data_IF_533727650427
#
_entry.id   IF_533727650427
#
_cell.length_a   1.000
_cell.length_b   1.000
_cell.length_c   1.000
_cell.angle_alpha   90.00
_cell.angle_beta   90.00
_cell.angle_gamma   90.00
#
_symmetry.space_group_name_H-M   'P 1'
#
loop_
_entity.id
_entity.type
_entity.pdbx_description
1 polymer ?
#
# COMPACT_ATOMS: atom_id res chain seq x y z
N UNK A 1 3.41 -28.24 -4.75
CA UNK A 1 2.24 -28.80 -3.74
C UNK A 1 2.67 -30.68 -4.16
N UNK A 2 3.54 -31.17 -2.99
CA UNK A 2 4.26 -32.56 -2.76
C UNK A 2 2.74 -33.38 -2.04
N UNK A 3 2.41 -34.35 -2.81
CA UNK A 3 1.60 -35.30 -2.57
C UNK A 3 2.09 -36.41 -1.57
N UNK A 4 1.59 -36.06 -0.22
CA UNK A 4 1.81 -36.55 1.34
C UNK A 4 1.32 -37.85 1.21
N UNK A 5 1.99 -39.13 1.09
CA UNK A 5 1.35 -40.34 1.09
C UNK A 5 0.52 -40.15 2.24
N UNK A 6 -0.51 -40.74 2.47
CA UNK A 6 -2.05 -40.85 3.55
C UNK A 6 -1.51 -42.11 4.70
N UNK A 7 -0.17 -42.74 4.52
CA UNK A 7 -0.13 -43.97 5.41
C UNK A 7 1.28 -43.12 6.33
N UNK A 8 1.90 -41.93 5.88
CA UNK A 8 3.03 -41.79 5.85
C UNK A 8 2.45 -41.40 8.09
N UNK A 9 4.09 -41.83 8.43
CA UNK A 9 3.61 -40.93 9.85
C UNK A 9 4.85 -40.20 10.38
N UNK A 10 4.62 -38.90 10.23
CA UNK A 10 5.37 -37.73 10.82
C UNK A 10 5.47 -37.83 12.35
N UNK A 11 6.67 -36.79 13.08
CA UNK A 11 6.65 -36.26 14.04
C UNK A 11 5.92 -35.14 14.40
N UNK A 12 4.92 -35.23 16.10
CA UNK A 12 3.99 -34.38 16.31
C UNK A 12 4.52 -32.81 15.65
N UNK A 13 5.85 -32.57 16.29
CA UNK A 13 6.94 -31.47 15.88
C UNK A 13 6.62 -31.10 13.96
N UNK A 14 6.77 -31.85 13.13
CA UNK A 14 6.69 -31.45 11.64
C UNK A 14 5.07 -31.63 11.63
N UNK A 15 4.04 -32.49 11.99
CA UNK A 15 2.69 -32.23 11.73
C UNK A 15 2.09 -31.29 12.45
N UNK A 16 2.47 -30.01 13.64
CA UNK A 16 2.32 -29.11 14.22
C UNK A 16 2.83 -27.90 12.69
N UNK A 17 3.81 -28.05 12.03
CA UNK A 17 4.32 -26.86 11.38
C UNK A 17 3.84 -27.43 10.62
N UNK A 18 3.36 -28.50 9.41
CA UNK A 18 2.35 -28.16 8.30
C UNK A 18 1.48 -27.96 8.10
N UNK A 19 0.54 -28.06 9.73
CA UNK A 19 -0.49 -27.72 9.85
C UNK A 19 -0.85 -26.49 10.52
N UNK A 20 0.02 -25.64 10.71
CA UNK A 20 -0.37 -24.09 11.42
C UNK A 20 -0.57 -24.17 12.60
N UNK A 21 -0.19 -25.02 13.62
CA UNK A 21 -0.64 -25.46 15.26
C UNK A 21 0.45 -25.02 15.69
N UNK A 22 0.32 -24.41 16.90
CA UNK A 22 1.32 -23.32 18.25
C UNK A 22 2.29 -24.50 18.22
N UNK A 23 2.42 -24.99 18.77
CA UNK A 23 3.28 -26.30 18.91
C UNK A 23 2.76 -27.88 18.94
N UNK A 24 3.44 -28.75 19.16
CA UNK A 24 3.33 -30.02 19.43
C UNK A 24 2.73 -30.65 20.34
N UNK A 25 1.97 -29.50 21.67
CA UNK A 25 1.72 -29.72 22.97
C UNK A 25 0.11 -29.48 22.59
N UNK A 26 -0.17 -28.87 21.34
CA UNK A 26 -1.67 -28.96 21.25
C UNK A 26 -2.39 -30.40 20.71
N UNK A 27 -0.96 -30.85 19.85
CA UNK A 27 -1.67 -32.55 19.15
C UNK A 27 -1.47 -33.40 19.84
N UNK A 28 -0.43 -33.50 21.05
CA UNK A 28 -0.41 -34.34 22.90
C UNK A 28 -1.79 -33.56 23.14
N UNK A 29 -2.59 -32.60 23.80
CA UNK A 29 -3.74 -32.56 24.26
C UNK A 29 -4.74 -32.86 23.37
N UNK A 30 -4.88 -33.02 21.71
CA UNK A 30 -5.74 -33.39 21.10
C UNK A 30 -5.81 -35.22 21.45
N UNK A 31 -4.79 -35.93 21.17
CA UNK A 31 -4.46 -37.10 21.65
C UNK A 31 -4.65 -37.37 22.85
N UNK A 32 -4.54 -37.01 23.66
CA UNK A 32 -4.76 -37.06 25.11
C UNK A 32 -6.04 -37.09 25.59
N UNK A 33 -7.26 -36.33 24.47
CA UNK A 33 -8.46 -36.18 24.89
C UNK A 33 -9.11 -36.95 23.70
N UNK A 34 -8.53 -37.98 23.17
CA UNK A 34 -9.21 -38.91 22.45
C UNK A 34 -9.91 -38.20 21.10
N UNK A 35 -9.37 -37.20 20.38
CA UNK A 35 -9.62 -36.75 19.40
C UNK A 35 -9.26 -37.67 17.91
N UNK A 36 -8.26 -37.98 18.13
CA UNK A 36 -7.06 -38.87 17.66
C UNK A 36 -7.70 -40.40 17.92
N UNK A 37 -7.86 -41.56 17.00
CA UNK A 37 -7.90 -42.94 17.47
C UNK A 37 -6.60 -43.73 17.74
N UNK A 38 -6.78 -44.72 18.63
CA UNK A 38 -5.13 -45.35 18.94
C UNK A 38 -4.29 -46.09 17.98
N UNK A 39 -4.95 -46.51 16.80
CA UNK A 39 -4.34 -46.93 15.40
C UNK A 39 -3.54 -45.52 14.69
N UNK A 40 -4.16 -44.15 14.96
CA UNK A 40 -3.65 -42.90 14.40
C UNK A 40 -2.15 -42.62 14.65
N UNK A 41 -1.76 -42.97 16.13
CA UNK A 41 -0.33 -42.42 16.56
C UNK A 41 0.46 -43.69 17.02
N UNK A 42 1.57 -43.32 16.91
CA UNK A 42 2.18 -44.58 17.86
C UNK A 42 3.80 -43.36 18.64
N UNK A 43 3.98 -44.35 19.54
CA UNK A 43 5.44 -44.01 20.21
C UNK A 43 6.84 -44.70 19.90
N UNK A 44 7.77 -44.00 19.18
CA UNK A 44 9.08 -45.04 19.09
C UNK A 44 9.75 -44.19 19.29
N UNK A 45 10.47 -44.15 20.00
CA UNK A 45 11.84 -44.10 20.74
C UNK A 45 11.38 -42.71 21.59
N UNK A 46 10.37 -42.61 22.25
CA UNK A 46 9.95 -41.60 23.27
C UNK A 46 9.40 -40.17 21.91
N UNK A 47 9.53 -40.74 20.83
CA UNK A 47 8.70 -39.29 19.87
C UNK A 47 7.28 -40.07 19.13
N UNK A 48 6.32 -39.17 19.52
CA UNK A 48 5.16 -39.58 18.82
C UNK A 48 5.29 -39.37 17.53
N UNK A 49 4.93 -40.20 17.16
CA UNK A 49 4.66 -39.87 14.87
C UNK A 49 2.88 -40.24 14.82
N UNK A 50 2.83 -39.17 14.20
CA UNK A 50 0.89 -39.36 13.71
C UNK A 50 0.76 -39.61 11.97
N UNK A 51 -0.50 -40.20 11.93
CA UNK A 51 -0.37 -40.86 10.55
C UNK A 51 -0.88 -39.30 10.24
N UNK A 52 -0.47 -38.73 8.26
CA UNK A 52 -1.14 -37.40 7.51
C UNK A 52 -2.49 -37.77 7.28
N UNK A 53 -2.89 -39.29 7.09
CA UNK A 53 -4.74 -39.15 6.84
C UNK A 53 -5.00 -38.47 8.34
N UNK A 54 -4.76 -39.24 9.42
CA UNK A 54 -5.45 -38.55 10.44
C UNK A 54 -5.59 -36.93 11.26
N UNK A 55 -4.12 -36.53 10.94
CA UNK A 55 -4.21 -35.04 10.51
C UNK A 55 -5.21 -34.60 9.66
N UNK A 56 -5.17 -35.15 8.28
CA UNK A 56 -6.71 -34.85 7.30
C UNK A 56 -7.70 -34.48 8.04
N UNK A 57 -8.05 -35.75 8.74
CA UNK A 57 -9.60 -36.16 9.45
C UNK A 57 -9.65 -34.78 10.04
N UNK A 58 -9.23 -34.62 11.12
CA UNK A 58 -8.95 -33.88 12.95
C UNK A 58 -9.32 -32.64 12.16
N UNK A 59 -7.90 -32.15 11.41
CA UNK A 59 -7.52 -30.36 11.04
C UNK A 59 -8.01 -29.77 9.29
N UNK A 60 -8.21 -30.43 8.55
CA UNK A 60 -8.63 -30.89 7.44
C UNK A 60 -7.27 -30.68 6.85
N UNK A 61 -6.81 -30.86 5.31
CA UNK A 61 -5.64 -30.26 4.80
C UNK A 61 -4.98 -29.66 4.95
N UNK A 62 -3.77 -30.16 4.99
CA UNK A 62 -2.48 -29.19 5.44
C UNK A 62 -2.23 -28.02 5.25
N UNK A 63 -2.01 -26.70 5.56
CA UNK A 63 -1.90 -25.34 5.44
C UNK A 63 -0.54 -25.57 4.16
N UNK A 64 -0.93 -24.85 3.13
CA UNK A 64 -0.12 -24.69 1.91
C UNK A 64 1.25 -23.82 2.94
N UNK A 65 2.07 -24.44 2.86
CA UNK A 65 3.50 -24.43 4.18
C UNK A 65 3.79 -22.96 3.66
N UNK A 66 3.22 -21.78 4.39
CA UNK A 66 3.04 -20.38 4.34
C UNK A 66 4.16 -19.37 4.42
N UNK A 67 5.92 -20.70 4.65
CA UNK A 67 7.36 -20.39 4.62
C UNK A 67 7.60 -20.08 3.08
N UNK A 68 7.42 -19.19 2.46
CA UNK A 68 8.34 -18.80 1.15
C UNK A 68 9.49 -18.58 1.51
N UNK A 69 10.94 -18.73 1.66
CA UNK A 69 12.30 -18.29 2.12
C UNK A 69 12.59 -17.36 1.27
N UNK A 70 11.97 -17.25 0.17
CA UNK A 70 12.20 -16.26 -1.06
C UNK A 70 11.12 -15.08 -1.21
N UNK A 71 10.05 -14.85 -0.47
CA UNK A 71 9.20 -13.74 0.11
C UNK A 71 9.84 -12.89 0.51
N UNK A 72 10.56 -11.92 -0.64
CA UNK A 72 11.47 -10.59 -0.29
C UNK A 72 11.59 -10.25 1.54
N UNK A 73 12.43 -10.92 2.16
CA UNK A 73 12.66 -11.05 3.44
C UNK A 73 14.44 -10.16 3.02
N UNK A 74 14.04 -9.05 3.65
CA UNK A 74 15.06 -8.43 3.55
C UNK A 74 15.25 -7.92 5.23
N UNK A 75 16.48 -9.11 5.87
CA UNK A 75 16.80 -9.21 7.12
C UNK A 75 17.59 -7.93 7.49
N UNK A 76 17.90 -6.55 7.81
CA UNK A 76 18.43 -5.75 8.10
C UNK A 76 19.23 -6.03 9.67
N UNK A 77 20.21 -6.24 9.97
CA UNK A 77 21.39 -5.83 11.46
C UNK A 77 21.61 -4.60 11.60
N UNK A 78 21.45 -3.90 12.89
CA UNK A 78 22.20 -2.52 13.38
C UNK A 78 22.87 -3.23 14.29
N UNK A 79 24.16 -3.08 14.14
CA UNK A 79 25.26 -3.28 15.33
C UNK A 79 25.68 -2.08 15.89
N UNK A 80 25.47 -0.57 15.62
CA UNK A 80 25.84 0.51 15.64
C UNK A 80 24.25 1.54 15.79
N UNK A 81 23.62 1.38 17.34
CA UNK A 81 22.81 2.62 17.41
C UNK A 81 23.91 3.65 17.60
N UNK A 82 24.60 4.24 16.95
CA UNK A 82 25.80 5.51 17.33
C UNK A 82 24.24 6.84 17.50
N UNK A 83 24.08 7.01 19.08
CA UNK A 83 23.35 7.97 19.55
C UNK A 83 23.71 9.39 18.74
N UNK A 84 22.70 9.84 18.29
CA UNK A 84 22.50 11.13 17.50
C UNK A 84 22.35 10.80 15.94
N UNK A 85 21.66 9.63 15.30
CA UNK A 85 21.23 9.66 14.27
C UNK A 85 19.88 8.68 13.86
N UNK A 86 18.87 8.93 13.01
CA UNK A 86 18.26 8.26 12.81
C UNK A 86 18.38 7.36 11.60
N UNK A 87 18.80 5.60 11.70
CA UNK A 87 19.72 4.81 11.06
C UNK A 87 18.82 4.61 10.30
N UNK A 88 17.38 4.42 10.06
CA UNK A 88 16.76 4.48 8.34
C UNK A 88 15.34 5.47 8.55
N UNK A 89 14.86 5.71 7.36
CA UNK A 89 14.00 6.00 6.90
C UNK A 89 13.17 5.32 5.97
N UNK A 90 11.82 5.13 6.75
CA UNK A 90 11.00 4.61 6.03
C UNK A 90 9.69 5.51 4.64
N UNK A 91 9.58 5.33 3.60
CA UNK A 91 8.67 5.97 3.10
C UNK A 91 7.52 4.69 2.60
N UNK A 92 6.40 5.25 2.98
CA UNK A 92 5.04 4.35 2.58
C UNK A 92 4.11 4.98 2.25
N UNK A 93 3.56 4.93 1.04
CA UNK A 93 2.79 5.63 0.31
C UNK A 93 2.96 6.66 0.11
N UNK A 94 4.22 7.17 0.30
CA UNK A 94 4.71 8.58 0.17
C UNK A 94 4.74 9.85 1.51
N UNK A 95 4.21 8.86 2.72
CA UNK A 95 4.27 9.33 3.98
C UNK A 95 6.18 8.71 4.37
N UNK A 96 6.69 9.88 4.83
CA UNK A 96 8.17 9.66 5.26
C UNK A 96 7.80 9.41 6.64
N UNK A 97 8.41 8.25 7.57
CA UNK A 97 8.69 7.95 8.69
C UNK A 97 10.26 7.41 9.27
N UNK A 98 10.24 8.04 10.78
CA UNK A 98 11.82 8.09 10.98
C UNK A 98 11.48 6.83 11.94
N UNK A 99 12.78 6.29 12.28
CA UNK A 99 12.76 5.87 13.52
C UNK A 99 12.18 5.66 14.94
N UNK A 100 12.03 7.54 14.97
CA UNK A 100 11.43 7.60 16.26
C UNK A 100 9.53 7.60 16.17
N UNK A 101 9.37 7.82 14.80
CA UNK A 101 7.62 7.63 14.39
C UNK A 101 7.00 6.51 14.82
N UNK A 102 7.88 5.41 14.19
CA UNK A 102 7.74 3.95 14.69
C UNK A 102 7.41 3.97 16.09
N UNK A 103 8.10 4.42 16.39
CA UNK A 103 8.72 3.68 18.21
C UNK A 103 7.51 4.60 18.99
N UNK A 104 7.14 5.55 19.10
CA UNK A 104 6.20 5.99 19.71
C UNK A 104 4.21 5.57 19.21
N UNK A 105 4.30 4.62 17.70
CA UNK A 105 2.96 4.37 17.58
C UNK A 105 2.69 2.89 18.19
N UNK A 106 3.40 2.51 19.06
CA UNK A 106 2.79 0.85 19.54
C UNK A 106 1.79 1.44 21.32
N UNK A 107 0.42 1.36 21.36
CA UNK A 107 -0.43 1.52 22.20
C UNK A 107 -0.51 -0.30 21.80
N UNK A 108 -0.43 -1.39 21.77
CA UNK A 108 -1.26 -2.65 21.69
C UNK A 108 -0.29 -3.47 22.92
N UNK A 109 -0.85 -4.59 23.06
CA UNK A 109 -0.72 -5.45 23.79
C UNK A 109 0.23 -6.18 23.25
N UNK A 110 1.18 -7.09 23.80
CA UNK A 110 2.19 -7.63 23.62
C UNK A 110 1.43 -9.32 22.91
N UNK A 111 1.91 -9.79 21.69
CA UNK A 111 1.98 -10.69 21.61
C UNK A 111 3.08 -11.72 22.09
N UNK A 112 3.02 -12.94 22.60
CA UNK A 112 3.88 -13.66 23.37
C UNK A 112 4.97 -14.21 22.35
N UNK A 113 6.11 -14.05 21.69
CA UNK A 113 7.01 -14.20 21.04
C UNK A 113 6.91 -13.43 19.77
N UNK A 114 7.58 -12.88 18.93
CA UNK A 114 7.86 -12.60 17.43
C UNK A 114 7.90 -11.49 16.90
N UNK A 115 6.97 -11.07 16.76
CA UNK A 115 7.17 -9.59 15.46
C UNK A 115 6.43 -8.73 15.78
N UNK A 116 6.58 -7.28 15.69
CA UNK A 116 5.57 -6.12 15.56
C UNK A 116 5.21 -5.34 14.70
N UNK A 117 3.84 -5.71 14.12
CA UNK A 117 3.42 -4.84 13.08
C UNK A 117 3.32 -3.48 13.72
N UNK A 118 3.95 -2.91 12.59
CA UNK A 118 4.84 -1.27 13.18
C UNK A 118 3.79 -0.39 11.47
N UNK A 119 3.25 -0.75 10.76
CA UNK A 119 2.63 -0.39 9.61
C UNK A 119 2.13 -1.74 8.89
N UNK A 120 1.04 -1.70 7.64
CA UNK A 120 0.30 -2.10 7.48
C UNK A 120 1.67 -3.71 6.55
N UNK A 121 1.98 -4.87 6.94
CA UNK A 121 2.99 -5.60 6.26
C UNK A 121 4.08 -5.19 7.09
N UNK A 122 4.37 -4.15 7.53
CA UNK A 122 5.54 -4.27 7.80
C UNK A 122 5.98 -4.54 9.33
N UNK A 123 6.69 -5.77 9.87
CA UNK A 123 7.14 -6.54 11.15
C UNK A 123 8.69 -5.91 11.86
N UNK A 124 8.35 -5.74 12.99
CA UNK A 124 10.06 -5.73 13.38
C UNK A 124 10.02 -6.79 14.67
N UNK A 125 11.12 -7.58 14.82
CA UNK A 125 11.44 -8.79 15.48
C UNK A 125 12.71 -7.93 16.23
N UNK A 126 12.44 -8.39 17.46
CA UNK A 126 13.86 -7.44 18.21
C UNK A 126 14.51 -9.04 18.93
N UNK A 127 15.82 -9.72 18.44
CA UNK A 127 16.20 -10.68 18.59
C UNK A 127 17.53 -11.09 19.75
N UNK A 128 17.15 -9.94 20.69
CA UNK A 128 17.62 -10.00 21.95
C UNK A 128 17.07 -9.24 23.36
N UNK A 129 16.44 -9.77 23.83
CA UNK A 129 15.49 -9.36 24.96
C UNK A 129 16.43 -8.74 26.11
N UNK A 130 16.75 -7.38 26.39
CA UNK A 130 16.83 -7.10 27.64
C UNK A 130 15.67 -6.82 28.62
N UNK A 131 15.29 -6.88 29.41
CA UNK A 131 14.27 -6.96 29.99
C UNK A 131 13.13 -6.33 30.28
N UNK A 132 12.09 -6.59 29.67
CA UNK A 132 11.05 -5.18 29.35
C UNK A 132 10.46 -5.01 27.58
N UNK A 133 9.49 -4.02 28.00
CA UNK A 133 8.56 -3.88 26.36
C UNK A 133 9.66 -3.56 25.45
N UNK A 134 9.54 -4.14 24.24
CA UNK A 134 9.97 -3.54 23.04
C UNK A 134 9.97 -2.06 22.95
N UNK A 135 9.00 -1.26 23.02
CA UNK A 135 9.08 0.17 23.22
C UNK A 135 9.09 0.69 24.19
N UNK A 136 9.51 0.03 25.47
CA UNK A 136 10.03 0.68 26.55
C UNK A 136 11.60 0.01 26.40
N UNK A 137 11.91 -0.55 26.00
CA UNK A 137 13.56 -0.25 25.35
C UNK A 137 13.87 0.41 24.61
N UNK A 138 13.30 0.53 22.91
CA UNK A 138 13.22 1.80 22.42
C UNK A 138 13.33 3.32 22.77
N UNK A 139 11.84 3.48 23.36
CA UNK A 139 12.00 4.63 24.28
C UNK A 139 13.29 4.82 25.07
N UNK A 140 13.35 4.02 25.86
CA UNK A 140 14.02 4.42 26.81
C UNK A 140 15.76 4.97 26.03
N UNK A 141 16.55 3.79 25.32
CA UNK A 141 17.29 4.44 24.15
C UNK A 141 17.33 5.85 24.02
N UNK A 142 16.31 5.65 23.00
CA UNK A 142 15.61 7.29 22.22
C UNK A 142 15.46 8.15 23.48
N UNK A 143 15.03 8.07 24.14
CA UNK A 143 14.78 8.95 25.42
C UNK A 143 16.68 9.50 26.06
N UNK A 144 17.14 8.39 26.63
CA UNK A 144 17.59 8.58 27.60
C UNK A 144 19.03 8.36 26.61
N UNK A 145 19.42 9.24 25.71
CA UNK A 145 20.77 9.79 24.65
C UNK A 145 21.97 9.88 25.79
N UNK A 146 22.07 8.97 27.02
CA UNK A 146 23.31 9.26 27.44
C UNK A 146 23.30 8.12 28.43
N UNK A 147 23.64 7.04 27.60
CA UNK A 147 24.17 5.84 27.77
C UNK A 147 25.71 5.86 27.99
N UNK A 148 26.17 5.47 29.25
CA UNK A 148 27.18 4.94 29.56
C UNK A 148 28.47 3.93 28.61
N UNK A 149 29.53 4.60 28.04
CA UNK A 149 29.61 3.76 26.63
C UNK A 149 30.13 2.33 27.26
N UNK A 150 29.99 1.73 28.22
CA UNK A 150 30.35 0.47 28.73
C UNK A 150 29.73 -0.72 28.70
N UNK A 151 28.31 0.02 27.71
CA UNK A 151 27.37 -1.56 27.56
C UNK A 151 27.33 -1.62 25.92
N UNK A 152 28.26 -2.41 25.66
CA UNK A 152 28.75 -3.11 24.43
C UNK A 152 27.58 -4.23 23.84
N UNK A 153 26.32 -4.17 24.13
CA UNK A 153 25.19 -4.45 23.72
C UNK A 153 24.56 -4.52 22.26
N UNK A 154 24.73 -4.94 21.78
CA UNK A 154 24.42 -5.07 19.97
C UNK A 154 23.05 -5.45 20.42
N UNK A 155 21.66 -3.98 19.79
CA UNK A 155 20.24 -4.37 19.74
C UNK A 155 20.30 -4.26 18.08
N UNK A 156 19.98 -5.85 18.19
CA UNK A 156 19.35 -6.22 16.43
C UNK A 156 18.11 -5.90 16.70
N UNK A 157 17.89 -5.51 15.74
CA UNK A 157 16.43 -5.09 15.04
C UNK A 157 16.33 -5.64 13.79
N UNK A 158 15.11 -7.16 13.16
CA UNK A 158 15.27 -7.15 12.31
C UNK A 158 13.54 -6.96 11.58
N UNK A 159 13.68 -6.08 10.43
CA UNK A 159 12.42 -5.44 10.05
C UNK A 159 12.20 -6.41 8.18
N UNK A 160 10.87 -6.94 8.77
CA UNK A 160 10.16 -7.78 7.59
C UNK A 160 9.32 -7.23 7.13
N UNK A 161 8.93 -7.19 5.85
CA UNK A 161 8.49 -6.72 4.53
C UNK A 161 7.46 -7.65 4.41
N UNK A 162 6.23 -7.63 4.42
CA UNK A 162 5.27 -8.39 3.67
C UNK A 162 4.34 -7.78 3.31
N UNK A 163 4.39 -6.44 2.64
CA UNK A 163 3.67 -5.69 1.94
C UNK A 163 4.18 -5.82 0.02
N UNK A 164 3.60 -6.50 -0.64
CA UNK A 164 3.55 -6.77 -1.77
C UNK A 164 2.72 -5.74 -2.34
N UNK A 165 1.85 -4.80 -2.14
CA UNK A 165 0.92 -4.05 -1.98
C UNK A 165 0.91 -2.60 -2.01
N UNK A 166 1.57 -2.46 -1.15
CA UNK A 166 2.00 -0.78 -1.14
C UNK A 166 3.25 -0.70 -1.73
N UNK A 167 3.60 0.85 -1.67
CA UNK A 167 4.72 1.48 -2.30
C UNK A 167 5.62 1.81 -0.59
N UNK A 168 6.61 1.02 -0.69
CA UNK A 168 7.52 1.05 0.92
C UNK A 168 9.02 0.78 0.34
N UNK A 169 9.38 2.12 0.42
CA UNK A 169 11.13 2.54 0.35
C UNK A 169 11.71 2.50 1.56
N UNK A 170 12.92 1.80 1.88
CA UNK A 170 13.69 1.66 3.13
C UNK A 170 15.28 1.92 2.51
N UNK A 171 15.48 3.50 3.38
CA UNK A 171 16.85 4.29 3.45
C UNK A 171 17.18 4.04 4.68
N UNK A 172 18.67 3.68 4.79
CA UNK A 172 19.71 3.35 5.47
C UNK A 172 20.84 4.89 5.27
N UNK A 173 20.38 5.00 6.39
CA UNK A 173 21.69 6.63 6.52
C UNK A 173 23.19 6.05 6.21
N UNK A 174 23.80 6.86 5.47
CA UNK A 174 24.92 6.64 4.64
C UNK A 174 25.78 7.08 5.87
N UNK A 175 26.90 6.91 6.38
CA UNK A 175 28.23 7.54 6.73
C UNK A 175 28.84 8.81 5.70
N UNK A 176 29.04 10.21 5.97
CA UNK A 176 29.57 11.02 5.50
C UNK A 176 30.98 11.08 4.88
N UNK A 177 31.53 9.68 4.70
CA UNK A 177 33.01 9.35 4.03
C UNK A 177 32.36 8.44 3.20
N UNK A 178 31.27 8.08 2.14
CA UNK A 178 30.99 7.40 1.37
C UNK A 178 30.40 8.32 0.37
N UNK A 179 30.44 9.44 -0.71
CA UNK A 179 30.21 10.25 -1.41
C UNK A 179 30.15 9.85 -2.85
N UNK A 180 28.60 9.75 -2.99
CA UNK A 180 28.49 9.75 -4.63
C UNK A 180 26.96 9.71 -5.27
N UNK A 181 26.47 9.80 -4.47
CA UNK A 181 24.68 9.70 -4.94
C UNK A 181 23.80 11.09 -4.44
N UNK A 182 22.82 11.69 -4.88
CA UNK A 182 22.02 11.75 -5.21
C UNK A 182 20.96 12.74 -3.89
N UNK A 183 21.56 12.30 -2.46
CA UNK A 183 21.05 12.40 -1.31
C UNK A 183 22.17 11.46 -0.16
N UNK A 184 22.99 13.10 0.22
CA UNK A 184 24.13 12.26 0.70
C UNK A 184 24.39 12.20 2.41
N UNK A 185 22.69 11.59 2.66
CA UNK A 185 22.55 11.34 4.12
C UNK A 185 21.97 9.81 4.26
N UNK A 186 21.56 9.37 3.13
CA UNK A 186 20.44 8.06 3.10
C UNK A 186 20.91 6.92 1.69
N UNK A 187 20.70 6.07 1.75
CA UNK A 187 21.03 5.04 0.77
C UNK A 187 20.14 4.17 0.72
N UNK A 188 19.21 4.19 -0.42
CA UNK A 188 18.07 3.10 -0.74
C UNK A 188 18.32 1.61 -0.49
N UNK A 189 17.95 0.83 0.36
CA UNK A 189 18.31 -0.36 0.62
C UNK A 189 17.04 -1.61 0.26
N UNK A 190 16.09 -0.63 0.13
CA UNK A 190 15.01 -1.98 -0.33
C UNK A 190 13.76 -1.06 -1.12
N UNK A 191 12.99 -1.16 -2.18
CA UNK A 191 11.90 -0.65 -2.44
C UNK A 191 10.97 -1.97 -3.06
N UNK A 192 9.94 -1.69 -2.32
CA UNK A 192 8.67 -3.15 -2.44
C UNK A 192 8.89 -2.63 -3.76
N UNK A 193 9.17 -4.40 -4.72
CA UNK A 193 9.57 -3.78 -6.19
C UNK A 193 8.05 -3.93 -7.06
N UNK A 194 8.05 -2.64 -7.38
CA UNK A 194 7.61 -2.80 -8.84
C UNK A 194 8.33 -3.68 -9.54
N UNK A 195 7.96 -4.68 -9.68
CA UNK A 195 8.72 -5.67 -10.43
C UNK A 195 8.86 -5.23 -11.75
N UNK A 196 10.10 -5.27 -12.61
CA UNK A 196 10.68 -4.74 -13.68
C UNK A 196 9.66 -5.55 -14.74
N UNK A 197 9.04 -6.55 -13.98
CA UNK A 197 8.27 -7.47 -15.31
C UNK A 197 7.02 -7.91 -14.42
N UNK A 198 6.06 -6.24 -14.98
CA UNK A 198 4.58 -6.50 -14.86
C UNK A 198 3.75 -7.47 -14.06
N UNK A 199 3.24 -6.48 -12.52
CA UNK A 199 2.08 -6.97 -12.18
C UNK A 199 2.18 -5.59 -10.48
N UNK A 200 3.25 -5.10 -10.08
CA UNK A 200 3.08 -3.37 -9.91
C UNK A 200 2.68 -2.83 -10.26
N UNK A 201 1.22 -1.90 -9.85
CA UNK A 201 0.90 -0.79 -10.57
C UNK A 201 2.25 0.33 -10.80
N UNK A 202 2.30 0.64 -12.50
CA UNK A 202 3.09 2.07 -12.78
C UNK A 202 1.86 3.44 -12.14
N UNK A 203 0.85 2.97 -11.86
CA UNK A 203 0.11 4.17 -10.49
C UNK A 203 0.31 4.15 -8.75
N UNK A 204 1.79 4.18 -8.64
CA UNK A 204 2.20 4.26 -7.71
C UNK A 204 3.49 4.99 -8.08
N UNK A 205 3.36 5.55 -9.61
CA UNK A 205 4.78 6.73 -8.93
C UNK A 205 4.69 7.89 -7.99
N UNK A 206 5.15 7.64 -7.02
CA UNK A 206 4.56 8.48 -5.88
C UNK A 206 4.04 9.90 -6.17
N UNK A 207 2.78 10.77 -5.82
CA UNK A 207 3.06 12.18 -6.29
C UNK A 207 4.12 13.31 -6.42
N UNK A 208 5.32 12.93 -5.46
CA UNK A 208 6.61 13.22 -5.36
C UNK A 208 7.66 12.92 -6.39
N UNK A 209 7.16 11.93 -7.59
CA UNK A 209 7.98 10.90 -8.60
C UNK A 209 7.51 11.55 -9.79
N UNK A 210 5.81 11.68 -9.60
CA UNK A 210 4.88 12.65 -10.53
C UNK A 210 4.68 13.73 -10.11
N UNK A 211 5.44 14.50 -9.36
CA UNK A 211 5.76 16.14 -8.59
C UNK A 211 7.51 15.83 -8.89
N UNK A 212 8.49 14.94 -9.86
CA UNK A 212 9.84 15.03 -9.81
C UNK A 212 9.93 16.23 -10.58
N UNK A 213 8.82 16.85 -11.54
CA UNK A 213 8.49 18.01 -11.62
C UNK A 213 8.25 18.86 -10.37
N UNK A 214 9.00 19.27 -9.64
CA UNK A 214 8.60 20.26 -8.63
C UNK A 214 8.24 21.18 -9.20
N UNK A 215 7.02 21.55 -9.40
CA UNK A 215 6.61 22.61 -9.82
C UNK A 215 7.61 24.29 -9.82
N UNK A 216 7.87 24.22 -9.33
CA UNK A 216 9.14 25.02 -8.15
C UNK A 216 10.58 25.04 -9.00
N UNK A 217 10.53 23.87 -9.67
CA UNK A 217 11.63 23.93 -10.30
C UNK A 217 12.11 24.19 -11.80
N UNK A 218 10.41 24.66 -12.43
CA UNK A 218 9.94 24.83 -13.46
C UNK A 218 9.80 26.21 -13.54
N UNK A 219 9.59 26.17 -15.09
CA UNK A 219 9.22 27.89 -15.01
C UNK A 219 8.24 27.53 -16.34
N UNK A 220 6.91 28.89 -16.68
CA UNK A 220 6.46 28.50 -17.42
C UNK A 220 7.15 29.49 -18.68
N UNK A 221 6.80 29.25 -19.84
CA UNK A 221 7.68 29.59 -21.13
C UNK A 221 6.28 30.38 -21.96
N UNK A 222 5.86 29.63 -22.69
CA UNK A 222 4.25 30.16 -22.96
C UNK A 222 3.10 28.98 -23.31
N UNK A 223 2.46 29.31 -24.08
CA UNK A 223 0.89 28.19 -24.28
C UNK A 223 0.68 28.47 -25.81
N UNK A 224 0.38 27.03 -25.91
CA UNK A 224 -0.24 26.75 -27.31
C UNK A 224 -1.33 25.58 -27.41
N UNK A 225 -2.41 26.15 -28.22
CA UNK A 225 -3.66 25.37 -29.00
C UNK A 225 -3.35 24.23 -29.77
N UNK A 226 -3.52 23.02 -29.74
CA UNK A 226 -3.38 21.60 -30.18
C UNK A 226 -4.02 20.83 -30.41
N UNK A 227 -4.28 20.14 -31.60
CA UNK A 227 -4.88 19.29 -31.15
C UNK A 227 -4.24 17.75 -30.58
N UNK A 228 -4.67 17.11 -29.50
CA UNK A 228 -3.85 15.86 -28.30
C UNK A 228 -4.46 14.39 -28.99
N UNK A 229 -4.22 13.60 -29.24
CA UNK A 229 -4.66 11.91 -28.74
C UNK A 229 -4.36 12.11 -26.91
N UNK A 230 -5.79 11.60 -26.29
CA UNK A 230 -6.16 10.87 -25.10
C UNK A 230 -5.15 10.45 -24.99
N UNK A 231 -4.09 9.07 -25.10
CA UNK A 231 -3.49 8.35 -25.14
C UNK A 231 -1.77 9.04 -24.86
N UNK A 232 -1.64 10.15 -25.80
CA UNK A 232 -0.48 10.99 -25.12
C UNK A 232 -0.45 11.52 -23.64
N UNK A 233 -1.77 11.48 -23.29
CA UNK A 233 -1.76 12.45 -21.47
C UNK A 233 -1.31 10.84 -20.84
N UNK A 234 -0.30 10.81 -19.98
CA UNK A 234 0.60 9.87 -19.56
C UNK A 234 -0.07 9.34 -18.49
N UNK A 235 -0.73 9.94 -17.77
CA UNK A 235 -2.13 9.39 -16.89
C UNK A 235 -3.38 9.81 -16.85
N UNK A 236 -3.81 8.91 -15.79
CA UNK A 236 -5.13 9.42 -15.09
C UNK A 236 -5.81 10.52 -14.64
N UNK A 237 -6.42 11.68 -14.64
CA UNK A 237 -6.55 13.08 -13.59
C UNK A 237 -6.24 12.47 -11.91
N UNK A 238 -5.60 12.73 -11.37
CA UNK A 238 -5.80 12.89 -9.76
C UNK A 238 -6.53 13.60 -9.22
N UNK A 239 -7.60 13.93 -9.73
CA UNK A 239 -9.02 14.92 -8.92
C UNK A 239 -9.65 14.92 -10.13
N UNK A 240 -11.21 14.96 -9.60
CA UNK A 240 -12.29 15.14 -10.51
C UNK A 240 -12.88 16.29 -10.04
N UNK A 241 -13.41 17.00 -10.40
CA UNK A 241 -13.97 18.77 -10.16
C UNK A 241 -15.14 18.49 -9.71
N UNK A 242 -15.67 19.31 -8.66
CA UNK A 242 -16.82 19.44 -7.86
C UNK A 242 -17.20 18.65 -6.80
N UNK A 243 -15.70 17.95 -6.22
CA UNK A 243 -15.55 17.55 -4.63
C UNK A 243 -15.71 15.89 -5.00
N UNK A 244 -15.64 15.47 -6.49
CA UNK A 244 -15.56 14.19 -6.34
C UNK A 244 -17.19 13.38 -6.72
N UNK A 245 -18.51 13.93 -6.73
CA UNK A 245 -19.36 13.49 -6.22
C UNK A 245 -20.24 13.81 -8.16
N UNK A 246 -19.75 14.80 -8.88
CA UNK A 246 -19.57 14.86 -10.34
C UNK A 246 -19.58 13.39 -11.08
N UNK A 247 -18.83 12.51 -10.58
CA UNK A 247 -18.66 11.56 -11.19
C UNK A 247 -19.38 10.54 -10.28
N UNK A 248 -19.96 9.81 -10.95
CA UNK A 248 -21.10 9.00 -10.36
C UNK A 248 -20.20 7.49 -10.18
N UNK A 249 -19.15 7.04 -10.94
CA UNK A 249 -17.81 6.40 -10.53
C UNK A 249 -17.38 6.22 -9.34
N UNK A 250 -16.38 7.45 -9.19
CA UNK A 250 -16.12 8.01 -7.93
C UNK A 250 -16.85 7.84 -6.71
N UNK A 251 -18.39 8.79 -6.71
CA UNK A 251 -18.73 8.79 -5.99
C UNK A 251 -19.59 7.22 -5.60
N UNK A 252 -19.53 6.58 -6.18
CA UNK A 252 -19.79 5.03 -6.00
C UNK A 252 -18.37 4.14 -5.36
N UNK A 253 -17.04 4.47 -5.66
CA UNK A 253 -16.55 4.11 -4.92
C UNK A 253 -15.74 4.62 -3.53
N UNK A 254 -16.59 6.07 -3.29
CA UNK A 254 -16.23 6.59 -2.08
C UNK A 254 -17.66 6.08 -0.28
N UNK A 255 -18.74 5.96 -1.67
CA UNK A 255 -20.12 5.56 -0.82
C UNK A 255 -19.84 3.96 -0.16
N UNK A 256 -19.31 3.34 -1.48
CA UNK A 256 -18.55 1.97 -0.79
C UNK A 256 -17.84 1.71 0.33
N UNK A 257 -17.14 3.10 0.73
CA UNK A 257 -15.86 2.88 1.13
C UNK A 257 -14.47 2.88 0.56
N UNK A 258 -14.75 2.15 -0.47
CA UNK A 258 -13.31 1.73 -1.52
C UNK A 258 -12.06 2.88 -1.43
N UNK A 259 -12.88 4.45 -1.56
CA UNK A 259 -12.19 5.33 -1.14
C UNK A 259 -12.39 6.44 -0.31
N UNK A 260 -11.12 6.72 0.55
CA UNK A 260 -11.93 8.17 1.48
C UNK A 260 -10.23 8.89 1.56
N UNK A 261 -10.83 10.09 1.30
CA UNK A 261 -9.99 10.73 1.22
C UNK A 261 -9.33 12.11 2.53
N UNK A 262 -9.91 11.30 3.78
CA UNK A 262 -9.66 12.00 4.98
C UNK A 262 -8.99 11.01 5.69
N UNK A 263 -8.60 9.75 5.41
CA UNK A 263 -7.77 8.70 6.22
C UNK A 263 -6.35 8.46 5.42
N UNK A 264 -5.91 8.34 6.84
CA UNK A 264 -4.11 8.63 6.03
C UNK A 264 -3.98 7.14 5.54
N UNK A 265 -4.89 6.37 5.45
CA UNK A 265 -4.87 5.30 4.45
C UNK A 265 -5.85 5.01 3.55
N UNK A 266 -5.39 4.58 2.29
CA UNK A 266 -6.69 4.65 1.20
C UNK A 266 -6.47 3.45 0.53
N UNK A 267 -7.86 2.70 0.31
CA UNK A 267 -7.56 1.31 -0.70
C UNK A 267 -7.33 1.89 -2.05
N UNK A 268 -8.42 2.28 -2.41
CA UNK A 268 -8.09 2.92 -3.89
C UNK A 268 -7.71 4.51 -3.76
N UNK A 269 -6.37 4.74 -4.97
CA UNK A 269 -6.39 6.39 -5.17
C UNK A 269 -7.00 6.33 -6.29
N UNK A 270 -7.79 7.75 -6.56
CA UNK A 270 -8.41 8.16 -8.03
C UNK A 270 -8.02 7.36 -8.86
N UNK A 271 -6.71 8.31 -9.21
CA UNK A 271 -6.07 7.66 -10.66
C UNK A 271 -5.89 6.12 -10.51
N UNK A 272 -5.55 5.11 -9.61
CA UNK A 272 -5.99 3.30 -9.64
C UNK A 272 -7.33 3.53 -9.90
N UNK A 273 -8.44 3.81 -9.54
CA UNK A 273 -9.41 3.57 -9.41
C UNK A 273 -9.67 4.01 -11.19
N UNK A 274 -9.58 5.00 -11.77
CA UNK A 274 -10.02 5.28 -12.92
C UNK A 274 -8.93 4.60 -13.79
N UNK A 275 -7.59 3.88 -13.76
CA UNK A 275 -7.32 3.29 -14.80
C UNK A 275 -7.76 1.54 -14.81
N UNK A 276 -7.44 1.34 -13.46
CA UNK A 276 -8.40 -0.32 -13.33
C UNK A 276 -9.62 -0.44 -13.88
N UNK A 277 -10.35 0.72 -13.80
CA UNK A 277 -12.22 0.32 -14.40
C UNK A 277 -11.72 0.77 -15.34
N UNK A 278 -11.22 1.67 -16.72
CA UNK A 278 -11.60 1.81 -18.09
C UNK A 278 -11.71 0.90 -18.85
N UNK A 279 -10.94 -0.12 -18.70
CA UNK A 279 -11.23 -1.64 -19.84
C UNK A 279 -12.15 -2.46 -19.10
N UNK A 280 -12.66 -1.93 -17.77
CA UNK A 280 -14.05 -3.06 -17.16
C UNK A 280 -14.98 -2.87 -18.25
N UNK A 281 -15.73 -3.84 -18.76
CA UNK A 281 -17.43 -3.50 -18.98
C UNK A 281 -18.06 -3.53 -17.78
N UNK A 282 -18.28 -4.36 -17.39
CA UNK A 282 -18.35 -3.74 -15.80
C UNK A 282 -18.92 -2.51 -15.59
N UNK A 283 -17.78 -1.64 -14.97
CA UNK A 283 -17.47 -0.01 -14.73
C UNK A 283 -17.98 1.07 -15.71
N UNK A 284 -17.65 0.33 -17.23
CA UNK A 284 -18.02 1.44 -18.18
C UNK A 284 -19.33 1.37 -18.55
N UNK A 285 -20.06 0.75 -18.19
CA UNK A 285 -21.71 0.76 -17.91
C UNK A 285 -22.47 1.99 -17.03
N UNK A 286 -21.62 1.85 -15.89
CA UNK A 286 -21.82 3.44 -15.07
C UNK A 286 -21.31 4.65 -15.71
N UNK A 287 -20.38 4.48 -16.56
CA UNK A 287 -19.83 5.46 -17.52
C UNK A 287 -21.10 6.22 -18.31
N UNK A 288 -21.02 5.16 -19.05
CA UNK A 288 -21.75 5.41 -20.46
C UNK A 288 -23.54 5.26 -20.06
N UNK A 289 -23.91 5.32 -19.01
CA UNK A 289 -25.42 5.09 -18.43
C UNK A 289 -25.50 6.61 -17.83
N UNK A 290 -24.48 7.40 -17.13
CA UNK A 290 -24.27 8.69 -16.16
C UNK A 290 -24.60 9.76 -17.14
N UNK A 291 -25.51 10.69 -17.07
CA UNK A 291 -25.91 11.81 -18.30
C UNK A 291 -24.19 12.71 -18.61
N UNK A 292 -23.99 12.81 -17.13
CA UNK A 292 -22.68 14.01 -17.21
C UNK A 292 -21.79 13.75 -17.95
N UNK A 293 -21.47 12.45 -18.09
CA UNK A 293 -20.14 11.74 -19.00
C UNK A 293 -20.77 11.66 -20.04
N UNK A 294 -21.91 10.93 -20.49
CA UNK A 294 -22.43 11.47 -22.26
C UNK A 294 -22.75 12.40 -22.58
N UNK A 295 -23.37 13.58 -21.70
CA UNK A 295 -23.03 14.96 -22.28
C UNK A 295 -21.57 15.13 -22.38
N UNK A 296 -20.59 15.47 -21.42
CA UNK A 296 -19.24 15.68 -22.27
C UNK A 296 -19.17 14.83 -23.32
N UNK A 297 -18.81 13.70 -23.61
CA UNK A 297 -19.02 12.80 -24.85
C UNK A 297 -19.05 13.79 -25.80
N UNK A 298 -20.54 13.61 -25.93
CA UNK A 298 -21.32 14.07 -27.26
C UNK A 298 -20.91 15.41 -27.28
N UNK A 299 -20.65 16.42 -26.69
CA UNK A 299 -19.43 17.66 -26.37
C UNK A 299 -18.37 17.73 -27.42
N UNK A 300 -17.34 16.53 -26.97
CA UNK A 300 -16.30 16.19 -27.26
C UNK A 300 -16.17 15.65 -28.22
N UNK A 301 -17.11 14.96 -29.05
CA UNK A 301 -17.38 14.46 -30.59
C UNK A 301 -18.13 15.58 -31.59
N UNK A 302 -18.92 16.09 -30.79
CA UNK A 302 -19.20 17.12 -31.87
C UNK A 302 -18.63 18.80 -31.94
N UNK A 303 -17.42 18.71 -31.10
CA UNK A 303 -16.55 19.84 -31.22
C UNK A 303 -15.39 19.53 -31.94
N UNK A 304 -15.02 18.14 -32.18
CA UNK A 304 -14.15 17.69 -33.09
C UNK A 304 -13.56 18.27 -34.15
N UNK A 305 -14.91 19.63 -34.62
CA UNK A 305 -15.23 20.29 -36.13
C UNK A 305 -15.34 21.42 -36.00
N UNK A 306 -15.61 21.72 -34.62
CA UNK A 306 -15.43 23.61 -34.58
C UNK A 306 -15.74 24.01 -33.08
N UNK A 307 -14.30 24.70 -32.66
CA UNK A 307 -13.65 24.81 -31.13
C UNK A 307 -13.77 26.31 -30.88
N UNK A 308 -14.17 27.02 -31.65
CA UNK A 308 -13.87 28.60 -31.55
C UNK A 308 -15.30 28.97 -30.92
N UNK A 309 -16.02 28.33 -30.28
CA UNK A 309 -17.18 28.49 -29.31
C UNK A 309 -16.98 28.77 -27.45
N UNK A 310 -15.98 28.03 -27.20
CA UNK A 310 -15.61 27.92 -25.84
C UNK A 310 -15.15 28.61 -25.00
N UNK A 311 -15.99 28.82 -24.17
CA UNK A 311 -15.59 30.20 -23.13
C UNK A 311 -14.39 29.98 -22.58
N UNK A 312 -13.26 30.23 -22.41
CA UNK A 312 -12.08 30.29 -22.10
C UNK A 312 -11.81 29.42 -20.60
N UNK A 313 -12.86 29.54 -19.88
CA UNK A 313 -12.53 28.37 -18.44
C UNK A 313 -12.76 27.06 -19.03
N UNK A 314 -13.11 26.48 -20.34
CA UNK A 314 -13.97 25.27 -20.25
C UNK A 314 -12.74 24.31 -20.75
N UNK A 315 -11.96 25.27 -21.48
CA UNK A 315 -10.72 23.82 -21.78
C UNK A 315 -9.95 23.30 -21.54
N UNK A 316 -9.82 22.08 -22.03
CA UNK A 316 -9.01 21.45 -21.27
C UNK A 316 -7.12 22.05 -21.72
N UNK A 317 -6.84 21.97 -20.50
CA UNK A 317 -5.60 22.60 -20.37
C UNK A 317 -4.76 21.63 -19.56
N UNK A 318 -3.44 21.31 -20.48
CA UNK A 318 -2.48 20.44 -19.97
C UNK A 318 -1.13 21.32 -19.49
N UNK A 319 -0.28 20.69 -19.02
CA UNK A 319 1.25 20.33 -19.28
C UNK A 319 2.17 19.96 -19.55
N UNK A 320 2.97 20.55 -19.97
CA UNK A 320 4.22 19.97 -20.81
C UNK A 320 5.43 19.77 -19.71
N UNK A 321 6.08 18.93 -19.68
CA UNK A 321 7.14 18.85 -19.27
C UNK A 321 8.34 18.12 -19.79
N UNK A 322 9.01 18.13 -20.52
CA UNK A 322 10.22 17.40 -20.87
C UNK A 322 9.46 16.42 -22.33
N UNK A 323 8.97 16.90 -22.83
CA UNK A 323 7.58 16.33 -24.29
C UNK A 323 6.70 15.74 -23.32
N UNK A 324 6.29 15.43 -22.33
CA UNK A 324 5.18 14.54 -21.45
C UNK A 324 4.12 15.85 -21.00
N UNK A 325 2.66 14.66 -21.39
CA UNK A 325 1.39 15.37 -21.37
C UNK A 325 0.95 15.21 -19.66
N UNK A 326 0.63 16.00 -18.77
CA UNK A 326 0.35 15.99 -17.82
C UNK A 326 -1.52 16.58 -17.58
N UNK A 327 -2.47 16.10 -17.28
CA UNK A 327 -3.88 16.75 -16.98
C UNK A 327 -3.22 17.66 -16.09
N UNK A 328 -4.09 19.06 -16.03
CA UNK A 328 -3.90 20.63 -15.85
C UNK A 328 -5.42 21.33 -15.12
N UNK A 329 -6.22 21.60 -16.26
CA UNK A 329 -7.51 21.75 -15.78
C UNK A 329 -8.69 21.11 -17.01
N UNK A 330 -9.82 20.82 -16.83
CA UNK A 330 -10.57 19.87 -17.71
C UNK A 330 -10.92 17.98 -17.04
N UNK A 331 -10.55 17.76 -16.26
CA UNK A 331 -10.08 16.27 -15.31
C UNK A 331 -11.34 15.55 -15.83
N UNK A 332 -12.52 15.93 -15.60
CA UNK A 332 -13.42 14.73 -15.97
C UNK A 332 -13.55 14.64 -17.73
N UNK A 333 -13.02 15.70 -18.33
CA UNK A 333 -13.58 15.83 -19.89
C UNK A 333 -12.28 15.01 -20.38
N UNK A 334 -10.81 15.18 -20.17
CA UNK A 334 -9.98 14.19 -20.04
C UNK A 334 -9.95 12.29 -19.58
N UNK A 335 -10.85 12.10 -18.50
CA UNK A 335 -11.21 10.89 -17.90
C UNK A 335 -12.32 9.92 -19.22
N UNK A 336 -12.99 11.21 -19.60
CA UNK A 336 -14.48 10.57 -20.79
C UNK A 336 -13.64 10.47 -21.67
N UNK A 337 -12.46 11.27 -22.45
CA UNK A 337 -11.77 11.43 -23.84
C UNK A 337 -11.01 9.88 -23.81
N UNK A 338 -10.09 9.71 -22.87
CA UNK A 338 -9.45 8.10 -22.38
C UNK A 338 -10.72 7.14 -22.57
N UNK A 339 -11.60 7.21 -21.58
CA UNK A 339 -12.41 6.31 -21.74
C UNK A 339 -13.35 5.72 -22.54
N UNK A 340 -13.91 6.77 -23.10
CA UNK A 340 -14.76 6.58 -24.51
C UNK A 340 -13.68 6.11 -25.81
N UNK A 341 -12.53 6.38 -26.02
CA UNK A 341 -11.50 6.04 -27.09
C UNK A 341 -11.95 7.44 -28.05
N UNK A 342 -11.68 8.91 -27.62
CA UNK A 342 -12.05 10.07 -28.34
C UNK A 342 -10.80 10.45 -29.17
N UNK A 343 -10.55 10.62 -30.26
CA UNK A 343 -9.62 10.19 -31.27
C UNK A 343 -8.78 11.32 -31.08
N UNK A 344 -8.66 12.41 -30.91
CA UNK A 344 -8.33 13.53 -30.75
C UNK A 344 -9.41 14.68 -29.81
N UNK A 345 -8.51 15.26 -28.93
CA UNK A 345 -9.25 16.59 -28.07
C UNK A 345 -8.55 17.98 -28.34
N UNK A 346 -8.98 18.92 -28.41
CA UNK A 346 -8.55 20.33 -28.86
C UNK A 346 -8.13 20.77 -27.21
N UNK A 347 -6.80 20.84 -26.79
CA UNK A 347 -6.72 22.01 -25.74
C UNK A 347 -5.44 22.86 -25.51
N UNK A 348 -5.53 23.10 -24.80
CA UNK A 348 -4.51 24.82 -24.50
C UNK A 348 -3.02 23.16 -23.50
N UNK A 349 -2.24 23.53 -23.86
CA UNK A 349 -0.57 22.87 -23.59
C UNK A 349 0.17 24.53 -22.58
N UNK A 350 0.41 24.23 -21.89
CA UNK A 350 1.41 25.52 -21.21
C UNK A 350 2.70 24.76 -21.03
N UNK A 351 3.86 25.24 -21.77
CA UNK A 351 5.14 24.81 -21.97
C UNK A 351 5.70 24.94 -20.70
N UNK A 352 6.47 23.95 -20.18
CA UNK A 352 7.31 24.85 -19.10
C UNK A 352 9.17 23.94 -19.40
N UNK A 353 9.74 25.14 -19.01
CA UNK A 353 11.18 24.52 -19.25
C UNK A 353 11.65 24.33 -17.36
N UNK A 354 12.67 23.93 -17.13
CA UNK A 354 13.76 23.29 -16.34
C UNK A 354 14.22 24.61 -15.48
N UNK A 355 14.23 25.68 -14.68
CA UNK A 355 15.12 26.63 -13.85
C UNK A 355 16.26 25.67 -13.99
N UNK A 356 17.34 26.36 -14.08
CA UNK A 356 18.79 26.51 -13.72
C UNK A 356 18.88 26.43 -12.31
N UNK A 357 19.28 24.99 -11.82
CA UNK A 357 19.43 24.55 -10.16
C UNK A 357 20.16 25.73 -9.58
N UNK A 358 19.75 27.24 -8.84
CA UNK A 358 20.32 27.67 -7.70
C UNK A 358 21.12 26.53 -6.97
N UNK A 359 22.13 26.33 -6.99
CA UNK A 359 23.13 25.60 -5.56
C UNK A 359 22.70 27.06 -4.48
N UNK A 360 21.89 26.60 -3.52
CA UNK A 360 21.63 27.42 -2.69
C UNK A 360 22.42 26.78 -1.72
N UNK A 361 23.52 27.16 -0.58
CA UNK A 361 24.52 26.99 0.05
C UNK A 361 23.57 26.08 1.11
N UNK A 362 23.57 24.76 1.49
CA UNK A 362 22.83 23.85 2.25
C UNK A 362 23.10 24.56 3.78
N UNK A 363 21.69 25.47 3.98
CA UNK A 363 21.56 25.66 5.61
C UNK A 363 22.06 24.27 5.98
N UNK A 364 23.15 24.40 7.10
CA UNK A 364 23.84 23.30 8.21
C UNK A 364 22.31 23.03 8.36
N UNK A 365 21.58 21.54 8.53
CA UNK A 365 20.45 20.99 8.96
C UNK A 365 20.85 20.48 10.48
N UNK A 366 20.60 21.76 11.12
CA UNK A 366 20.26 22.10 12.68
C UNK A 366 19.17 22.72 12.69
N UNK A 367 18.42 21.65 13.39
CA UNK A 367 16.66 22.44 13.78
C UNK A 367 15.27 23.01 12.88
N UNK A 368 15.10 22.43 12.36
CA UNK A 368 13.53 22.73 11.68
C UNK A 368 13.37 21.38 11.89
N UNK A 369 12.46 21.37 13.73
CA UNK A 369 11.61 20.63 14.31
C UNK A 369 10.36 21.58 13.05
N UNK A 370 9.94 21.25 12.16
CA UNK A 370 9.27 21.15 11.20
C UNK A 370 7.91 20.34 11.93
N UNK A 371 7.34 20.39 13.10
CA UNK A 371 6.08 19.73 13.47
C UNK A 371 5.42 19.86 12.39
N UNK A 372 5.76 18.72 11.68
CA UNK A 372 5.27 17.98 10.23
C UNK A 372 3.88 17.08 11.26
N UNK A 373 2.45 17.82 11.91
CA UNK A 373 1.03 16.93 11.35
C UNK A 373 1.29 15.57 11.33
N UNK A 374 2.20 15.28 12.63
CA UNK A 374 1.75 13.46 13.14
C UNK A 374 1.50 12.68 11.85
N UNK A 375 2.59 12.13 10.75
CA UNK A 375 2.60 10.88 10.58
C UNK A 375 2.69 10.02 11.59
N UNK A 376 1.14 9.63 11.69
CA UNK A 376 1.11 8.59 12.85
C UNK A 376 1.20 6.98 12.42
N UNK A 377 2.58 6.12 12.42
CA UNK A 377 2.33 4.82 11.56
C UNK A 377 1.13 4.40 12.62
N UNK A 378 1.02 4.56 14.05
CA UNK A 378 -0.14 4.08 14.37
C UNK A 378 -1.68 4.12 13.74
N UNK A 379 -1.87 5.41 13.47
CA UNK A 379 -2.84 5.56 12.83
C UNK A 379 -3.14 5.46 11.23
N UNK A 380 -2.08 5.25 10.78
CA UNK A 380 -1.81 4.38 9.10
C UNK A 380 -2.31 2.95 8.97
N UNK A 381 -2.18 2.42 10.09
CA UNK A 381 -1.87 0.73 10.84
C UNK A 381 -3.34 0.36 10.82
N UNK A 382 -4.08 0.82 11.53
CA UNK A 382 -5.53 1.75 12.51
C UNK A 382 -6.49 1.37 11.25
N UNK A 383 -6.09 2.15 10.02
CA UNK A 383 -7.03 2.67 9.46
C UNK A 383 -6.82 2.12 8.06
N UNK A 384 -5.58 1.48 7.83
CA UNK A 384 -5.84 0.41 7.05
C UNK A 384 -6.49 -0.78 7.75
N UNK A 385 -6.44 -1.25 8.47
CA UNK A 385 -7.16 -2.25 8.88
C UNK A 385 -8.40 -1.80 8.93
N UNK A 386 -9.13 -0.93 9.59
CA UNK A 386 -10.55 -0.61 9.54
C UNK A 386 -11.26 -0.24 8.60
N UNK A 387 -10.60 0.23 7.45
CA UNK A 387 -10.58 0.45 6.19
C UNK A 387 -11.46 -1.08 5.43
N UNK A 388 -10.54 -2.32 5.51
CA UNK A 388 -11.46 -3.55 4.83
C UNK A 388 -12.10 -3.93 5.92
N UNK A 389 -11.87 -4.04 7.18
CA UNK A 389 -13.23 -4.46 8.42
C UNK A 389 -14.55 -3.75 8.23
N UNK A 390 -14.60 -2.65 7.62
CA UNK A 390 -15.85 -1.75 7.64
C UNK A 390 -16.92 -2.68 6.32
N UNK A 391 -15.81 -3.37 5.40
CA UNK A 391 -16.18 -3.90 4.37
C UNK A 391 -17.12 -5.50 4.56
N UNK A 392 -16.57 -6.10 5.90
CA UNK A 392 -16.96 -7.43 6.82
C UNK A 392 -14.94 -8.32 6.62
N UNK A 393 -14.23 -7.91 5.67
CA UNK A 393 -12.95 -8.39 5.87
C UNK A 393 -12.52 -8.56 7.23
N UNK A 394 -12.03 -10.07 7.18
CA UNK A 394 -10.89 -10.05 8.61
C UNK A 394 -9.64 -9.76 8.58
N UNK A 395 -9.43 -9.61 9.79
CA UNK A 395 -7.53 -9.49 9.73
C UNK A 395 -6.42 -10.14 8.77
N UNK A 396 -7.45 -11.50 8.94
CA UNK A 396 -6.37 -12.16 7.66
C UNK A 396 -6.54 -12.09 6.74
N UNK A 397 -7.85 -11.48 5.95
CA UNK A 397 -7.93 -11.10 4.82
C UNK A 397 -7.34 -9.67 4.44
N UNK A 398 -7.30 -9.02 4.75
CA UNK A 398 -6.13 -7.74 4.84
C UNK A 398 -4.57 -8.53 5.03
N UNK A 399 -4.08 -8.99 5.64
CA UNK A 399 -2.93 -9.63 5.70
C UNK A 399 -2.65 -10.23 4.08
N UNK A 400 -3.56 -11.25 3.69
CA UNK A 400 -3.40 -11.37 2.69
C UNK A 400 -3.51 -10.99 1.53
N UNK A 401 -4.07 -9.90 1.43
CA UNK A 401 -4.59 -8.90 0.32
C UNK A 401 -2.58 -7.77 0.15
N UNK A 402 -2.19 -7.55 1.06
CA UNK A 402 -0.70 -7.15 1.57
C UNK A 402 -0.13 -8.25 1.02
N UNK A 403 0.06 -9.39 1.23
CA UNK A 403 1.17 -10.12 1.51
C UNK A 403 1.04 -10.54 -0.39
N UNK A 404 0.14 -10.97 -1.17
CA UNK A 404 -0.33 -11.16 -2.22
C UNK A 404 -0.02 -10.32 -3.27
N UNK A 405 -0.05 -8.82 -2.31
CA UNK A 405 -0.30 -7.63 -3.76
C UNK A 405 -1.70 -7.30 -4.17
N UNK A 406 -2.93 -7.76 -3.94
CA UNK A 406 -3.80 -7.88 -4.89
C UNK A 406 -4.45 -6.21 -4.77
N UNK A 407 -4.38 -5.92 -6.31
CA UNK A 407 -4.42 -4.43 -6.23
C UNK A 407 -5.88 -4.29 -7.89
N UNK A 408 -6.05 -3.02 -7.67
CA UNK A 408 -7.12 -3.39 -8.85
C UNK A 408 -8.41 -4.18 -8.81
N UNK A 409 -8.61 -4.52 -10.32
CA UNK A 409 -9.53 -5.37 -10.61
C UNK A 409 -9.70 -7.05 -9.18
N UNK A 410 -8.29 -7.16 -9.52
CA UNK A 410 -8.09 -8.45 -8.40
C UNK A 410 -8.68 -8.44 -7.25
N UNK A 411 -8.29 -6.97 -6.76
CA UNK A 411 -8.47 -6.80 -5.37
C UNK A 411 -9.99 -6.34 -5.35
N UNK A 412 -11.25 -5.96 -6.34
CA UNK A 412 -12.03 -5.69 -6.34
C UNK A 412 -12.83 -7.00 -6.31
N UNK A 413 -12.67 -8.13 -7.03
CA UNK A 413 -13.02 -9.33 -7.56
C UNK A 413 -13.04 -10.49 -5.94
N UNK A 414 -11.60 -9.87 -4.87
CA UNK A 414 -11.46 -10.24 -3.55
C UNK A 414 -12.17 -9.88 -2.53
N UNK A 415 -12.36 -8.45 -3.15
CA UNK A 415 -13.68 -8.34 -2.05
C UNK A 415 -15.27 -8.73 -2.15
N UNK A 416 -15.60 -8.53 -3.28
CA UNK A 416 -16.69 -8.95 -3.95
C UNK A 416 -16.81 -10.69 -3.59
N UNK A 417 -15.99 -11.44 -3.42
CA UNK A 417 -15.90 -13.32 -2.84
C UNK A 417 -15.94 -12.85 -1.78
N UNK A 418 -15.51 -12.21 -0.89
CA UNK A 418 -15.20 -11.87 0.50
C UNK A 418 -16.08 -11.67 1.20
N UNK A 419 -17.51 -10.51 0.48
CA UNK A 419 -18.33 -9.95 1.18
C UNK A 419 -19.28 -10.99 0.40
N UNK A 420 -19.40 -12.10 -0.59
CA UNK A 420 -20.19 -11.90 -1.40
C UNK A 420 -21.27 -10.84 -1.66
N UNK A 421 -20.64 -9.89 -2.22
CA UNK A 421 -21.63 -8.68 -2.87
C UNK A 421 -20.68 -8.19 -3.88
N UNK A 422 -21.89 -8.12 -5.00
CA UNK A 422 -21.28 -7.43 -5.94
C UNK A 422 -20.88 -5.68 -5.97
N UNK A 423 -19.78 -4.91 -6.42
CA UNK A 423 -19.47 -3.40 -6.56
C UNK A 423 -20.91 -2.67 -6.76
N UNK A 424 -21.86 -3.11 -6.93
CA UNK A 424 -23.39 -2.75 -7.05
C UNK A 424 -23.89 -2.82 -6.27
N UNK A 425 -23.57 -3.70 -5.58
CA UNK A 425 -24.61 -3.89 -3.93
C UNK A 425 -24.39 -3.06 -2.87
N UNK A 426 -22.34 -2.56 -2.86
CA UNK A 426 -21.94 -2.41 -2.09
C UNK A 426 -21.94 -0.91 -2.37
N UNK A 427 -22.23 -0.26 -3.14
CA UNK A 427 -22.56 0.85 -3.52
C UNK A 427 -23.88 1.15 -3.15
N UNK A 428 -24.76 0.27 -3.89
CA UNK A 428 -26.29 1.06 -3.03
C UNK A 428 -26.43 1.48 -1.30
N UNK A 429 -25.89 -0.15 -0.66
CA UNK A 429 -25.57 0.07 0.86
C UNK A 429 -25.28 1.20 1.47
N UNK A 430 -23.86 1.37 0.72
CA UNK A 430 -23.55 2.84 1.36
C UNK A 430 -24.40 4.12 0.90
N UNK A 431 -24.77 3.86 -0.22
CA UNK A 431 -25.94 4.89 -0.52
C UNK A 431 -27.21 5.08 0.80
N UNK A 432 -27.65 4.22 1.11
CA UNK A 432 -28.54 4.42 1.55
C UNK A 432 -28.31 4.22 3.12
N UNK A 433 -26.88 3.89 3.96
CA UNK A 433 -26.25 4.20 4.74
C UNK A 433 -26.18 5.87 4.69
N UNK A 434 -25.96 6.67 4.00
CA UNK A 434 -25.80 7.89 3.89
C UNK A 434 -26.90 8.77 3.75
N UNK A 435 -27.57 8.69 2.96
CA UNK A 435 -29.38 9.18 2.49
C UNK A 435 -30.13 8.75 3.24
N UNK A 436 -30.46 7.70 3.75
CA UNK A 436 -31.19 6.89 4.49
C UNK A 436 -31.49 7.95 5.86
N UNK A 437 -30.66 8.26 6.41
CA UNK A 437 -30.36 9.19 7.41
C UNK A 437 -30.77 10.41 7.53
N UNK A 438 -31.17 10.58 6.54
CA UNK A 438 -31.65 12.15 6.10
C UNK A 438 -33.34 11.92 5.64
N UNK A 439 -33.47 11.13 5.86
CA UNK A 439 -34.85 10.15 5.46
C UNK A 439 -35.44 9.84 7.19
N UNK A 440 -35.09 10.40 7.82
CA UNK A 440 -35.68 10.22 9.50
C UNK A 440 -35.20 11.52 9.70
#
# INVERSE_FOLDING_TARGET
MEYLDPEERIPLSEASEKWGLSDSSVLRHAIKSKVFNEEEYTKHKGVILIKVSAMERVYGNPEPSSFDPFAGAVSFSFNDIDVFSNPIKIVFNDHKFDLHDLIYSGGGKYEKNGFKEILPGLYFLQSKSLVGSFLNNLRYIVINSRFDFNLREIIKLDLLVNNRRDNIEIYQKVNPMDNNEEDPEFRLIYTSAIDQNNKGPLFRISPTKRHNINTHDFEYVDSSMQWVEPSQIIVYPDMMGGGGHRCELQNGFILSQLMNHNRGYEIFRLEEMLTVTSDSSDFMSYCSEFEHCINIRNRLVSSSDNYDNYNHYDHITLSEFNGLLFPGNGNHRICVAKRFNIPKIYVKINHHKRKPKKIAPKKPYWFERKRSLRNNASKVLSECYKSFTEFGLTKQDVRYILKEGLYGLELIKYIEKATKKKFNQLYREGSDRVWGKFKK
#
